data_IF_904487351438
#
_entry.id   IF_904487351438
#
_cell.length_a   1.000
_cell.length_b   1.000
_cell.length_c   1.000
_cell.angle_alpha   90.00
_cell.angle_beta   90.00
_cell.angle_gamma   90.00
#
_symmetry.space_group_name_H-M   'P 1'
#
loop_
_entity.id
_entity.type
_entity.pdbx_description
1 polymer ?
#
# COMPACT_ATOMS: atom_id res chain seq x y z
N UNK A 1 -14.99 -5.76 -5.87
CA UNK A 1 -14.08 -5.23 -4.45
C UNK A 1 -12.80 -4.53 -4.30
N UNK A 2 -12.99 -3.02 -3.60
CA UNK A 2 -12.62 -1.89 -4.08
C UNK A 2 -11.07 -1.42 -3.80
N UNK A 3 -10.20 -1.63 -4.95
CA UNK A 3 -9.06 -0.88 -5.65
C UNK A 3 -9.54 0.62 -4.47
N UNK A 4 -10.18 0.96 -4.94
CA UNK A 4 -11.16 2.31 -3.86
C UNK A 4 -9.72 2.16 -2.19
N UNK A 5 -10.50 1.10 -1.51
CA UNK A 5 -10.12 0.73 -0.36
C UNK A 5 -8.81 0.59 0.14
N UNK A 6 -8.03 0.03 -0.70
CA UNK A 6 -6.77 -0.19 -1.01
C UNK A 6 -6.06 1.30 -0.84
N UNK A 7 -6.38 2.24 -2.06
CA UNK A 7 -5.77 3.54 -2.50
C UNK A 7 -6.09 4.63 -0.93
N UNK A 8 -7.31 4.01 -0.67
CA UNK A 8 -7.82 4.43 0.81
C UNK A 8 -6.55 4.27 2.07
N UNK A 9 -6.15 2.78 2.18
CA UNK A 9 -5.85 2.70 3.14
C UNK A 9 -4.12 3.40 2.78
N UNK A 10 -3.55 3.19 1.62
CA UNK A 10 -1.97 3.13 1.36
C UNK A 10 -2.28 4.95 1.54
N UNK A 11 -3.26 5.56 1.30
CA UNK A 11 -3.07 7.18 1.26
C UNK A 11 -2.89 7.93 3.02
N UNK A 12 -3.95 6.89 3.35
CA UNK A 12 -4.30 7.05 4.91
C UNK A 12 -2.97 7.14 5.64
N UNK A 13 -2.20 6.07 5.91
CA UNK A 13 -1.33 5.28 6.27
C UNK A 13 0.26 6.31 6.03
N UNK A 14 0.07 6.85 4.75
CA UNK A 14 1.63 7.56 4.21
C UNK A 14 1.31 9.21 4.99
N UNK A 15 0.21 9.31 4.76
CA UNK A 15 0.56 10.87 5.58
C UNK A 15 0.37 11.35 6.83
N UNK A 16 0.18 9.74 7.78
CA UNK A 16 0.37 9.71 8.94
C UNK A 16 1.77 9.42 9.69
N UNK A 17 2.62 9.68 10.38
CA UNK A 17 3.83 9.30 10.90
C UNK A 17 3.83 8.01 12.05
N UNK A 18 2.90 8.21 12.70
CA UNK A 18 2.47 7.39 13.82
C UNK A 18 1.93 5.73 12.73
N UNK A 19 0.97 6.12 11.79
CA UNK A 19 0.43 4.79 11.39
C UNK A 19 1.43 4.14 10.34
N UNK A 20 2.37 5.16 9.71
CA UNK A 20 3.54 4.57 9.12
C UNK A 20 4.49 3.99 10.03
N UNK A 21 4.92 4.28 11.29
CA UNK A 21 5.67 3.48 12.00
C UNK A 21 5.34 2.09 12.47
N UNK A 22 3.75 2.41 13.15
CA UNK A 22 2.92 0.93 13.01
C UNK A 22 2.84 -0.35 12.07
N UNK A 23 2.62 0.61 10.89
CA UNK A 23 2.48 -0.07 9.69
C UNK A 23 4.38 -1.19 9.43
N UNK A 24 5.07 -0.13 9.76
CA UNK A 24 6.74 -0.55 9.54
C UNK A 24 7.15 -2.13 10.68
N UNK A 25 6.28 -1.61 11.81
CA UNK A 25 6.22 -2.39 12.72
C UNK A 25 5.92 -3.87 13.08
N UNK A 26 4.13 -3.71 12.55
CA UNK A 26 3.64 -4.46 12.53
C UNK A 26 2.39 -4.99 11.30
N UNK A 27 2.65 -5.14 10.20
CA UNK A 27 2.00 -5.02 9.07
C UNK A 27 0.24 -5.44 9.57
N UNK A 28 0.74 -6.71 10.20
CA UNK A 28 -0.38 -7.66 10.08
C UNK A 28 -1.50 -7.03 11.39
N UNK A 29 -1.18 -6.21 12.17
CA UNK A 29 -1.66 -5.37 13.18
C UNK A 29 -2.66 -4.22 12.82
N UNK A 30 -1.79 -3.63 11.49
CA UNK A 30 -2.39 -2.36 11.35
C UNK A 30 -3.45 -2.14 10.60
N UNK A 31 -2.93 -3.31 9.73
CA UNK A 31 -3.63 -3.51 8.31
C UNK A 31 -5.46 -4.46 8.72
N UNK A 32 -5.32 -5.06 10.40
CA UNK A 32 -6.61 -5.41 11.11
C UNK A 32 -6.89 -4.47 11.52
N UNK A 33 -6.44 -3.43 12.65
CA UNK A 33 -6.66 -2.78 13.37
C UNK A 33 -7.48 -1.33 12.06
N UNK A 34 -6.60 -1.26 11.10
CA UNK A 34 -7.24 0.16 10.40
C UNK A 34 -8.56 -0.62 9.84
N UNK A 35 -8.70 -1.66 9.39
CA UNK A 35 -9.81 -1.89 8.52
C UNK A 35 -11.48 -1.89 9.38
N UNK A 36 -11.06 -2.09 10.73
CA UNK A 36 -11.99 -2.36 11.46
C UNK A 36 -12.31 -0.78 12.29
N UNK A 37 -11.22 -0.09 13.01
CA UNK A 37 -11.30 1.01 13.36
C UNK A 37 -11.09 1.82 12.46
N UNK A 38 -10.76 2.18 11.38
CA UNK A 38 -10.38 3.37 10.22
C UNK A 38 -11.05 3.63 9.25
N UNK A 39 -10.63 2.47 8.33
CA UNK A 39 -10.94 2.40 6.80
C UNK A 39 -12.76 2.49 6.82
N UNK A 40 -13.44 1.70 7.81
CA UNK A 40 -15.25 2.25 7.55
C UNK A 40 -15.51 3.90 7.65
N UNK A 41 -15.07 4.65 7.89
CA UNK A 41 -15.36 6.14 7.77
C UNK A 41 -15.01 6.74 6.78
N UNK A 42 -16.37 6.80 5.97
CA UNK A 42 -16.11 7.84 4.66
C UNK A 42 -16.20 9.24 4.89
N UNK A 43 -16.78 9.47 6.65
CA UNK A 43 -16.15 11.10 7.01
C UNK A 43 -16.27 10.96 8.46
N UNK A 44 -16.60 12.25 8.87
CA UNK A 44 -16.33 12.40 10.32
C UNK A 44 -17.38 11.53 11.29
N UNK A 45 -18.92 11.67 10.63
CA UNK A 45 -19.78 11.08 10.89
C UNK A 45 -20.67 9.75 10.32
N UNK A 46 -20.09 9.24 9.27
CA UNK A 46 -20.76 8.15 8.75
C UNK A 46 -19.75 7.06 8.21
N UNK A 47 -20.28 5.80 8.86
CA UNK A 47 -19.45 4.45 8.60
C UNK A 47 -19.84 3.63 7.87
N UNK A 48 -19.43 2.69 6.43
CA UNK A 48 -20.11 2.07 5.84
C UNK A 48 -19.83 0.64 6.22
N UNK A 49 -20.65 -0.53 5.74
CA UNK A 49 -19.61 -1.74 6.14
C UNK A 49 -19.95 -2.69 4.70
N UNK A 50 -20.02 -1.91 3.81
CA UNK A 50 -20.08 -1.80 2.26
C UNK A 50 -18.52 -2.45 1.57
N UNK A 51 -17.00 -1.73 2.64
CA UNK A 51 -15.98 -2.16 2.12
C UNK A 51 -15.15 -2.87 2.83
N UNK A 52 -14.38 -3.88 2.55
CA UNK A 52 -13.23 -4.56 3.23
C UNK A 52 -12.47 -5.16 2.11
N UNK A 53 -11.14 -5.08 2.51
CA UNK A 53 -10.21 -5.92 1.52
C UNK A 53 -10.66 -7.24 1.43
N UNK A 54 -10.20 -7.95 0.64
CA UNK A 54 -10.12 -9.02 0.11
C UNK A 54 -8.81 -9.75 0.87
N UNK A 55 -8.90 -11.34 0.70
CA UNK A 55 -7.70 -12.03 1.16
C UNK A 55 -6.51 -11.85 0.45
N UNK A 56 -6.76 -11.69 -0.86
CA UNK A 56 -5.19 -11.34 -1.66
C UNK A 56 -4.83 -9.96 -1.45
N UNK A 57 -5.77 -8.75 -1.20
CA UNK A 57 -5.47 -7.27 -0.82
C UNK A 57 -5.00 -7.47 0.10
N UNK A 58 -5.39 -8.18 0.91
CA UNK A 58 -4.94 -8.41 2.50
C UNK A 58 -3.53 -8.73 2.67
N UNK A 59 -3.57 -9.84 2.17
CA UNK A 59 -2.17 -10.90 2.65
C UNK A 59 -0.51 -9.52 1.38
N UNK A 60 -1.58 -9.05 0.13
CA UNK A 60 -0.73 -7.87 -0.74
C UNK A 60 0.21 -6.83 -0.03
N UNK A 61 -0.79 -6.42 1.60
CA UNK A 61 -0.96 -5.20 2.15
C UNK A 61 0.12 -6.04 3.21
N UNK A 62 -0.52 -6.75 3.98
CA UNK A 62 0.89 -7.44 5.02
C UNK A 62 1.94 -7.93 4.23
N UNK A 63 2.47 -8.30 3.26
CA UNK A 63 3.58 -9.02 2.75
C UNK A 63 4.22 -7.73 2.36
N UNK A 64 3.76 -6.40 2.25
CA UNK A 64 4.46 -5.12 1.71
C UNK A 64 4.46 -5.93 0.02
N UNK A 65 4.10 -6.68 -0.69
CA UNK A 65 3.67 -7.18 -1.60
C UNK A 65 3.65 -6.10 -3.11
N UNK A 66 4.09 -4.67 -3.10
CA UNK A 66 3.53 -3.79 -3.64
C UNK A 66 3.43 -4.49 -5.38
N UNK A 67 4.20 -5.51 -6.31
CA UNK A 67 3.83 -6.02 -7.09
C UNK A 67 2.49 -6.39 -7.55
N UNK A 68 1.90 -7.23 -6.54
CA UNK A 68 0.29 -7.72 -6.51
C UNK A 68 -0.14 -6.51 -6.22
N UNK A 69 0.00 -5.50 -5.18
CA UNK A 69 -0.79 -4.15 -4.94
C UNK A 69 -1.01 -3.82 -6.65
N UNK A 70 0.38 -2.98 -7.51
CA UNK A 70 -0.18 -2.92 -8.64
C UNK A 70 -0.60 -3.47 -9.45
N UNK A 71 -0.55 -4.90 -9.61
CA UNK A 71 -1.09 -5.63 -10.55
C UNK A 71 -2.86 -5.75 -10.33
N UNK A 72 -3.10 -5.66 -9.06
CA UNK A 72 -4.52 -5.60 -8.54
C UNK A 72 -5.12 -4.20 -8.90
N UNK A 73 -4.49 -3.33 -9.62
CA UNK A 73 -4.81 -1.27 -9.57
C UNK A 73 -4.53 -0.55 -8.43
N UNK A 74 -3.68 -1.06 -8.01
CA UNK A 74 -3.19 -0.12 -6.73
C UNK A 74 -2.68 1.16 -7.80
N UNK A 75 -2.77 2.36 -7.10
CA UNK A 75 -2.60 3.65 -7.32
C UNK A 75 -0.90 3.50 -7.24
N UNK A 76 -0.03 3.59 -8.65
CA UNK A 76 0.95 3.97 -8.51
C UNK A 76 1.86 4.72 -7.53
N UNK A 77 1.83 5.62 -7.51
CA UNK A 77 2.30 7.07 -7.04
C UNK A 77 2.23 6.63 -5.57
N UNK A 78 0.86 6.26 -4.90
CA UNK A 78 0.75 6.07 -3.71
C UNK A 78 1.24 4.35 -2.82
N UNK A 79 1.67 3.61 -3.82
CA UNK A 79 2.56 2.73 -3.54
C UNK A 79 3.75 2.63 -3.24
N UNK A 80 4.05 3.38 -4.43
CA UNK A 80 5.53 3.81 -4.32
C UNK A 80 6.44 5.01 -2.86
N UNK A 81 4.89 6.30 -2.67
CA UNK A 81 5.49 6.79 -1.81
C UNK A 81 5.62 6.23 -0.19
N UNK A 82 4.78 5.38 -0.20
CA UNK A 82 4.80 4.59 1.14
C UNK A 82 5.46 3.97 1.57
N UNK A 83 5.99 2.85 0.50
CA UNK A 83 7.65 1.75 0.39
C UNK A 83 8.82 2.56 0.28
N UNK A 84 8.44 3.83 0.09
CA UNK A 84 10.18 4.68 0.08
C UNK A 84 10.03 4.94 1.56
N UNK A 85 8.75 5.14 1.87
CA UNK A 85 8.88 5.89 3.31
C UNK A 85 9.05 5.00 4.23
N UNK A 86 9.19 3.25 4.17
CA UNK A 86 9.02 2.19 5.22
C UNK A 86 10.73 1.91 4.57
N UNK A 87 11.30 1.96 3.68
CA UNK A 87 12.52 0.94 3.09
C UNK A 87 13.77 1.85 2.83
N UNK A 88 13.25 2.90 2.61
CA UNK A 88 14.45 4.21 1.72
C UNK A 88 15.57 3.72 2.47
N UNK A 89 15.49 4.35 3.90
CA UNK A 89 16.72 4.69 5.10
C UNK A 89 17.39 3.01 5.17
N UNK A 90 16.61 1.77 5.37
CA UNK A 90 17.49 0.92 5.61
C UNK A 90 18.03 0.65 4.50
N UNK A 91 17.79 0.48 3.14
CA UNK A 91 18.30 0.50 1.92
C UNK A 91 19.24 1.25 1.63
N UNK A 92 19.24 2.58 2.15
CA UNK A 92 20.67 3.82 1.90
C UNK A 92 21.27 2.70 2.56
N UNK A 93 21.46 3.03 3.77
CA UNK A 93 22.25 2.87 4.46
C UNK A 93 23.23 1.09 4.74
N UNK A 94 22.78 0.30 3.74
CA UNK A 94 22.89 -0.98 3.84
C UNK A 94 23.88 -0.77 2.22
N UNK A 95 23.10 -0.25 1.03
CA UNK A 95 23.40 -0.08 -0.35
C UNK A 95 23.43 0.86 -1.33
N UNK A 96 23.10 2.05 -0.43
CA UNK A 96 23.51 3.26 -0.93
C UNK A 96 22.18 3.80 -1.62
N UNK A 97 21.93 5.26 -2.12
CA UNK A 97 20.89 6.06 -2.41
C UNK A 97 20.20 5.32 -3.38
N UNK A 98 19.05 5.70 -3.29
CA UNK A 98 18.02 5.16 -4.73
C UNK A 98 17.81 3.35 -4.73
N UNK A 99 18.77 2.57 -3.93
CA UNK A 99 18.45 1.23 -3.89
C UNK A 99 17.30 0.83 -4.07
N UNK A 100 16.09 1.21 -3.03
CA UNK A 100 15.33 0.50 -3.06
C UNK A 100 14.05 0.33 -4.22
N UNK A 101 14.42 2.22 -4.62
CA UNK A 101 13.48 2.64 -5.95
C UNK A 101 14.02 2.13 -7.03
N UNK A 102 15.56 1.68 -7.15
CA UNK A 102 15.91 0.86 -8.26
C UNK A 102 15.19 -0.79 -8.63
N UNK A 103 14.78 -0.87 -7.13
CA UNK A 103 14.56 -2.63 -6.71
C UNK A 103 13.18 -2.78 -6.92
N UNK A 104 12.09 -2.10 -6.76
CA UNK A 104 10.80 -1.27 -6.77
C UNK A 104 10.76 -1.33 -8.42
N UNK A 105 11.60 -0.51 -9.31
CA UNK A 105 11.48 -0.85 -10.93
C UNK A 105 11.99 -1.55 -11.53
N UNK A 106 12.64 -2.66 -10.88
CA UNK A 106 13.47 -3.74 -11.45
C UNK A 106 12.41 -4.64 -11.52
N UNK A 107 11.26 -4.50 -10.10
CA UNK A 107 10.90 -5.81 -9.62
C UNK A 107 9.33 -5.58 -10.81
N UNK A 108 8.73 -4.19 -11.08
CA UNK A 108 7.93 -4.04 -11.70
C UNK A 108 8.58 -3.47 -13.53
N UNK A 109 9.80 -4.58 -13.87
CA UNK A 109 10.05 -3.98 -15.26
C UNK A 109 9.15 -4.78 -16.36
N UNK A 110 8.81 -6.06 -16.14
CA UNK A 110 7.81 -6.51 -16.81
C UNK A 110 6.65 -6.33 -17.05
N UNK A 111 6.24 -5.16 -16.67
CA UNK A 111 5.10 -4.48 -16.76
C UNK A 111 5.42 -3.02 -18.24
N UNK A 112 6.73 -3.10 -18.31
CA UNK A 112 7.02 -1.89 -19.54
C UNK A 112 6.26 -1.99 -20.31
N UNK A 113 5.75 -1.20 -21.37
CA UNK A 113 5.24 -1.58 -23.12
C UNK A 113 3.90 -2.00 -22.96
N UNK A 114 3.45 -2.60 -21.53
CA UNK A 114 1.54 -3.21 -21.09
C UNK A 114 1.04 -2.06 -21.07
N UNK A 115 -0.02 -2.75 -20.74
CA UNK A 115 -1.23 -1.48 -20.54
C UNK A 115 -0.79 -1.87 -19.27
N UNK A 116 -1.86 -0.20 -18.53
CA UNK A 116 -1.65 0.01 -17.18
C UNK A 116 -2.72 -1.17 -16.34
N UNK A 117 -2.56 -1.51 -15.51
CA UNK A 117 -3.78 -2.57 -14.52
C UNK A 117 -5.13 -1.85 -14.03
N UNK A 118 -6.04 -2.62 -14.69
CA UNK A 118 -7.31 -2.00 -14.77
C UNK A 118 -7.63 -1.33 -13.09
N UNK A 119 -7.97 -0.08 -13.49
CA UNK A 119 -8.71 0.34 -12.01
C UNK A 119 -9.94 0.53 -12.38
N UNK A 120 -10.93 0.16 -13.38
CA UNK A 120 -12.62 0.20 -13.46
C UNK A 120 -13.26 -0.73 -12.23
N UNK A 121 -13.62 -0.45 -12.10
CA UNK A 121 -14.80 -1.14 -10.79
C UNK A 121 -15.96 -1.90 -11.64
#
# INVERSE_FOLDING_TARGET
>A
MSIYYVNKFLFQVDGDPELLARYKADPAELVAWWETERGPWLNRVERTTWLGFTETERRALVGHDYVTLFELGAHFFLSLTIFIALYDADYAARSGPLSFQREYAANLAHWMGKEYPSVAL
#
